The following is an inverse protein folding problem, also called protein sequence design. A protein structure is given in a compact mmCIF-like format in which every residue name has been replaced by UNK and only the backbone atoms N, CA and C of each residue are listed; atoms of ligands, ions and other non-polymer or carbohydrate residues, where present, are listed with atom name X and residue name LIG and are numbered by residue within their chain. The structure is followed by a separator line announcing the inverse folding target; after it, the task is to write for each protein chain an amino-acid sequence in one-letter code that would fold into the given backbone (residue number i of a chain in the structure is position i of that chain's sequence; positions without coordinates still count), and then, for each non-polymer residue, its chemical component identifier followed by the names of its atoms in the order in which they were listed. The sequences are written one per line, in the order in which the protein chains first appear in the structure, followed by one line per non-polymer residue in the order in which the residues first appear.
data_IF_204715003059
#
_entry.id   IF_204715003059
#
_cell.length_a   1.000
_cell.length_b   1.000
_cell.length_c   1.000
_cell.angle_alpha   90.00
_cell.angle_beta   90.00
_cell.angle_gamma   90.00
#
_symmetry.space_group_name_H-M   'P 1'
#
loop_
_entity.id
_entity.type
_entity.pdbx_description
1 polymer ?
#
# COMPACT_ATOMS: atom_id res chain seq x y z
N UNK A 1 25.20 -12.84 45.11
CA UNK A 1 25.51 -12.14 43.80
C UNK A 1 23.66 -12.51 42.95
N UNK A 2 23.48 -11.95 42.89
CA UNK A 2 22.35 -12.07 41.55
C UNK A 2 23.02 -11.61 39.99
N UNK A 3 23.48 -12.69 39.57
CA UNK A 3 23.76 -12.38 37.93
C UNK A 3 22.57 -11.89 37.16
N UNK A 4 22.47 -10.19 37.37
CA UNK A 4 21.58 -9.72 36.97
C UNK A 4 22.18 -9.19 35.42
N UNK A 5 21.30 -9.60 34.38
CA UNK A 5 21.74 -9.49 32.79
C UNK A 5 21.61 -8.19 32.82
N UNK A 6 21.89 -7.07 32.13
CA UNK A 6 21.41 -5.77 31.83
C UNK A 6 20.76 -6.31 30.06
N UNK A 7 21.41 -7.16 29.67
CA UNK A 7 20.88 -7.62 27.79
C UNK A 7 20.67 -8.87 28.17
N UNK A 8 19.59 -9.64 27.73
CA UNK A 8 19.82 -10.79 27.57
C UNK A 8 18.75 -11.59 26.83
N UNK A 9 19.13 -12.60 25.45
CA UNK A 9 18.61 -13.11 24.81
C UNK A 9 17.52 -13.99 25.70
N UNK A 10 16.60 -13.95 25.48
CA UNK A 10 14.93 -15.06 25.92
C UNK A 10 14.98 -15.67 24.53
N UNK A 11 13.52 -16.69 24.64
CA UNK A 11 12.65 -17.74 23.79
C UNK A 11 11.76 -16.64 23.45
N UNK A 12 11.46 -15.63 23.89
CA UNK A 12 10.72 -14.43 23.71
C UNK A 12 11.56 -13.29 22.56
N UNK A 13 13.02 -13.29 22.86
CA UNK A 13 13.54 -12.16 22.10
C UNK A 13 14.67 -11.63 22.99
N UNK A 14 14.76 -10.69 22.65
CA UNK A 14 15.97 -9.25 23.24
C UNK A 14 15.03 -8.97 24.70
N UNK A 15 15.60 -9.38 25.70
CA UNK A 15 15.16 -8.19 27.10
C UNK A 15 15.87 -7.52 27.51
N UNK A 16 15.72 -6.20 27.65
CA UNK A 16 16.83 -5.16 28.25
C UNK A 16 16.12 -4.67 29.66
N UNK A 17 16.98 -4.23 30.47
CA UNK A 17 16.80 -3.81 31.68
C UNK A 17 16.17 -2.29 31.63
N UNK A 18 15.57 -1.79 32.17
CA UNK A 18 14.76 -0.46 32.27
C UNK A 18 16.04 0.29 33.25
N UNK A 19 15.82 1.84 33.26
CA UNK A 19 16.63 2.24 34.23
C UNK A 19 15.89 2.52 35.67
N UNK A 20 15.00 2.09 35.74
CA UNK A 20 14.93 1.98 37.29
C UNK A 20 15.41 0.31 37.92
N UNK A 21 15.76 -0.59 36.86
CA UNK A 21 16.03 -1.93 37.73
C UNK A 21 17.38 -1.94 37.29
N UNK A 22 17.96 -1.12 36.51
CA UNK A 22 19.57 -0.82 36.82
C UNK A 22 20.16 -0.26 37.91
N UNK A 23 19.19 1.28 38.32
CA UNK A 23 19.17 1.83 39.47
C UNK A 23 19.25 1.19 40.59
N UNK A 24 18.54 0.19 40.81
CA UNK A 24 18.04 -0.44 41.83
C UNK A 24 19.51 -2.01 41.46
N UNK A 25 19.90 -2.35 40.95
CA UNK A 25 20.79 -3.34 40.83
C UNK A 25 22.09 -2.92 40.94
N UNK A 26 22.20 -1.47 40.49
CA UNK A 26 23.71 -0.72 41.15
C UNK A 26 23.73 0.06 42.32
N UNK A 27 22.77 -0.04 42.78
CA UNK A 27 22.52 0.36 44.78
C UNK A 27 22.38 -0.87 45.22
N UNK A 28 22.01 -1.95 44.79
CA UNK A 28 22.35 -3.65 46.04
C UNK A 28 23.21 -3.73 45.62
N UNK A 29 24.66 -4.17 44.55
CA UNK A 29 25.81 -3.96 44.41
C UNK A 29 26.56 -3.17 45.21
N UNK A 30 26.27 -1.65 45.36
CA UNK A 30 26.92 -0.54 46.52
C UNK A 30 27.00 -0.90 47.50
N UNK A 31 25.56 -1.66 48.15
CA UNK A 31 25.14 -1.81 50.22
C UNK A 31 26.27 -3.46 50.00
N UNK A 32 26.30 -3.88 49.18
CA UNK A 32 26.71 -5.11 49.43
C UNK A 32 28.33 -4.89 49.29
N UNK A 33 28.73 -4.44 48.57
CA UNK A 33 30.24 -3.97 48.14
C UNK A 33 30.88 -2.78 49.83
N UNK A 34 29.73 -2.40 50.04
CA UNK A 34 29.98 -1.08 51.24
C UNK A 34 29.62 -1.09 52.83
N UNK A 35 28.75 -1.96 52.65
CA UNK A 35 27.50 -2.21 53.92
C UNK A 35 26.63 -1.65 53.89
N UNK A 36 25.38 -1.90 54.43
CA UNK A 36 24.38 -0.89 54.82
C UNK A 36 24.47 0.17 54.92
N UNK A 37 25.37 0.52 55.69
CA UNK A 37 25.09 2.28 56.54
C UNK A 37 26.00 3.34 55.28
N UNK A 38 26.71 2.44 54.33
CA UNK A 38 26.36 3.19 52.98
C UNK A 38 25.59 4.03 52.88
N UNK A 39 25.72 5.40 52.50
CA UNK A 39 24.68 5.84 52.26
C UNK A 39 24.59 6.73 51.14
N UNK A 40 23.23 5.93 50.36
CA UNK A 40 22.43 5.72 48.66
C UNK A 40 21.32 5.95 48.64
N UNK A 41 20.85 7.38 49.52
CA UNK A 41 19.99 7.80 49.51
C UNK A 41 19.53 8.89 48.64
N UNK A 42 18.31 9.13 48.08
CA UNK A 42 18.15 10.28 47.10
C UNK A 42 18.80 11.89 47.62
N UNK A 43 19.90 12.09 46.85
CA UNK A 43 20.27 13.59 46.40
C UNK A 43 21.83 13.17 47.28
N UNK A 44 22.03 11.78 47.49
CA UNK A 44 23.74 11.84 47.97
C UNK A 44 24.54 11.69 46.82
N UNK A 45 25.98 12.22 46.90
CA UNK A 45 26.46 12.66 46.05
C UNK A 45 27.16 10.94 44.97
N UNK A 46 26.92 10.29 45.94
CA UNK A 46 26.92 8.91 45.16
C UNK A 46 26.12 8.56 44.85
N UNK A 47 24.36 8.60 45.16
CA UNK A 47 22.70 8.20 44.46
C UNK A 47 23.44 9.17 43.01
N UNK A 48 23.61 10.46 43.05
CA UNK A 48 23.68 11.13 42.05
C UNK A 48 24.38 10.51 40.99
N UNK A 49 25.49 10.02 40.98
CA UNK A 49 26.68 9.60 40.33
C UNK A 49 25.98 8.45 39.72
N UNK A 50 25.47 6.83 40.38
CA UNK A 50 24.17 5.51 40.29
C UNK A 50 23.36 6.12 39.70
N UNK A 51 22.25 7.04 39.70
CA UNK A 51 21.48 7.58 38.57
C UNK A 51 22.15 8.05 37.45
N UNK A 52 23.01 8.94 37.24
CA UNK A 52 23.78 9.04 35.99
C UNK A 52 24.54 7.94 34.98
N UNK A 53 25.29 6.84 35.81
CA UNK A 53 25.54 5.97 35.24
C UNK A 53 24.61 5.09 34.99
N UNK A 54 23.09 4.33 35.69
CA UNK A 54 22.27 4.26 35.41
C UNK A 54 21.53 4.57 33.96
N UNK A 55 21.38 6.37 33.68
CA UNK A 55 21.06 6.64 32.53
C UNK A 55 21.85 6.53 31.29
N UNK A 56 23.27 6.15 31.66
CA UNK A 56 24.40 5.80 30.69
C UNK A 56 23.79 4.63 30.04
N UNK A 57 23.94 3.35 30.86
CA UNK A 57 23.28 2.04 30.92
C UNK A 57 22.34 2.02 29.99
N UNK A 58 21.27 2.44 30.32
CA UNK A 58 19.77 2.82 29.74
C UNK A 58 19.88 3.06 28.60
N UNK A 59 20.48 3.95 28.07
CA UNK A 59 20.74 4.66 26.42
C UNK A 59 21.33 3.08 25.91
N UNK A 60 22.77 2.43 26.30
CA UNK A 60 23.00 1.55 25.58
C UNK A 60 22.01 -0.01 25.74
N UNK A 61 20.86 0.16 26.49
CA UNK A 61 20.36 -1.11 26.46
C UNK A 61 18.77 -0.81 25.14
N UNK A 62 18.71 0.62 25.36
CA UNK A 62 17.80 1.13 24.37
C UNK A 62 18.17 0.63 23.02
N UNK A 63 19.51 1.04 22.40
CA UNK A 63 20.31 1.66 21.32
C UNK A 63 20.37 -0.54 21.31
N UNK A 64 20.60 -1.27 21.90
CA UNK A 64 20.75 -2.59 21.90
C UNK A 64 19.19 -3.14 21.55
N UNK A 65 18.25 -2.70 21.87
CA UNK A 65 16.92 -2.79 21.77
C UNK A 65 16.64 -2.79 19.90
N UNK A 66 16.66 -1.49 20.09
CA UNK A 66 16.96 -0.69 18.88
C UNK A 66 17.05 -1.57 17.79
N UNK A 67 18.39 -2.07 17.27
CA UNK A 67 19.45 -2.58 16.95
C UNK A 67 18.86 -4.03 16.83
N UNK A 68 17.98 -4.62 17.97
CA UNK A 68 18.05 -5.88 17.85
C UNK A 68 16.26 -5.85 16.43
N UNK A 69 15.88 -4.53 16.99
CA UNK A 69 14.56 -4.60 16.05
C UNK A 69 14.34 -4.24 14.77
N UNK A 70 15.60 -3.85 14.53
CA UNK A 70 15.88 -3.17 13.22
C UNK A 70 16.52 -4.52 12.15
N UNK A 71 16.24 -5.46 12.96
CA UNK A 71 17.08 -7.10 12.07
C UNK A 71 15.90 -7.69 11.58
N UNK A 72 14.84 -7.23 11.62
CA UNK A 72 13.62 -7.94 11.27
C UNK A 72 12.99 -7.07 9.84
N UNK A 73 12.65 -7.57 8.91
CA UNK A 73 11.72 -6.73 7.77
C UNK A 73 10.34 -5.82 8.63
N UNK A 74 10.20 -6.47 9.15
CA UNK A 74 8.39 -5.57 10.24
C UNK A 74 9.02 -4.46 11.21
N UNK A 75 10.08 -4.54 11.52
CA UNK A 75 10.70 -3.62 12.60
C UNK A 75 11.38 -2.76 11.66
N UNK A 76 12.08 -3.12 10.90
CA UNK A 76 13.49 -2.00 10.79
C UNK A 76 12.77 -0.84 9.52
N UNK A 77 13.28 0.00 9.54
CA UNK A 77 13.56 1.08 8.47
C UNK A 77 14.03 1.72 8.19
N UNK A 78 14.19 2.94 7.43
CA UNK A 78 15.35 3.52 6.44
C UNK A 78 16.26 2.43 5.82
N UNK A 79 17.48 2.96 5.93
CA UNK A 79 18.51 2.01 5.56
C UNK A 79 18.63 0.75 6.14
N UNK A 80 18.34 0.74 7.51
CA UNK A 80 17.98 -1.06 7.99
C UNK A 80 17.12 -1.95 6.95
N UNK A 81 15.91 -1.43 6.53
CA UNK A 81 14.66 -1.80 6.03
C UNK A 81 15.39 -1.88 4.33
N UNK A 82 16.42 -1.10 4.09
CA UNK A 82 16.85 -1.11 2.24
C UNK A 82 17.84 -2.25 2.38
N UNK A 83 18.82 -2.01 3.45
CA UNK A 83 19.58 -3.68 3.84
C UNK A 83 18.75 -4.78 3.80
N UNK A 84 18.09 -4.72 4.35
CA UNK A 84 17.14 -6.50 5.09
C UNK A 84 16.54 -6.85 2.83
N UNK A 85 15.55 -5.81 2.49
CA UNK A 85 15.36 -6.05 1.69
C UNK A 85 16.18 -6.17 0.09
N UNK A 86 17.40 -5.64 0.03
CA UNK A 86 17.90 -6.16 -1.13
C UNK A 86 18.84 -7.48 -0.82
N UNK A 87 18.84 -7.86 0.45
CA UNK A 87 18.98 -9.65 0.01
C UNK A 87 18.29 -10.52 -0.48
N UNK A 88 16.63 -9.82 -0.99
CA UNK A 88 15.86 -10.58 -1.64
C UNK A 88 15.74 -9.80 -3.05
N UNK A 89 16.54 -9.00 -3.58
CA UNK A 89 16.75 -8.20 -4.75
C UNK A 89 15.87 -7.57 -4.86
N UNK A 90 15.29 -6.55 -3.88
CA UNK A 90 14.10 -5.58 -3.54
C UNK A 90 15.01 -4.45 -3.31
N UNK A 91 14.83 -3.45 -4.43
CA UNK A 91 15.30 -2.01 -4.12
C UNK A 91 14.42 -0.88 -3.66
N UNK A 92 14.47 0.03 -2.76
CA UNK A 92 13.61 0.97 -2.66
C UNK A 92 13.43 2.08 -4.36
N UNK A 93 11.89 2.26 -4.87
CA UNK A 93 12.09 3.42 -5.64
C UNK A 93 11.68 5.02 -4.93
N UNK A 94 11.99 4.99 -6.37
CA UNK A 94 12.08 6.97 -5.69
C UNK A 94 10.87 7.18 -5.16
N UNK A 95 10.66 7.86 -4.05
CA UNK A 95 10.08 8.47 -2.99
C UNK A 95 9.01 7.74 -2.68
N UNK A 96 9.90 6.15 -2.66
CA UNK A 96 8.54 4.99 -1.67
C UNK A 96 8.91 5.24 0.04
N UNK A 97 8.18 5.09 0.74
CA UNK A 97 7.54 5.12 2.06
C UNK A 97 8.13 3.88 2.39
N UNK A 98 8.92 3.63 3.41
CA UNK A 98 8.91 2.67 4.57
C UNK A 98 7.91 1.49 3.96
N UNK A 99 6.72 1.26 4.70
CA UNK A 99 5.68 0.71 4.50
C UNK A 99 5.20 0.52 3.42
N UNK A 100 5.30 1.32 2.27
CA UNK A 100 5.14 0.59 0.82
C UNK A 100 6.34 -0.56 0.45
N UNK A 101 7.46 0.07 0.75
CA UNK A 101 8.85 -1.03 0.83
C UNK A 101 8.39 -2.30 1.54
N UNK A 102 8.05 -2.03 2.75
CA UNK A 102 8.20 -3.47 3.30
C UNK A 102 6.82 -4.04 3.08
N UNK A 103 5.92 -3.35 2.24
CA UNK A 103 4.68 -4.84 2.26
C UNK A 103 5.30 -5.24 0.68
N UNK A 104 5.57 -4.68 -0.12
CA UNK A 104 6.25 -4.71 -1.51
C UNK A 104 7.05 -6.25 -1.43
N UNK A 105 7.89 -5.88 -0.03
CA UNK A 105 8.91 -6.99 -0.07
C UNK A 105 8.47 -7.93 0.32
N UNK A 106 7.43 -8.15 1.64
CA UNK A 106 6.53 -9.01 1.95
C UNK A 106 6.09 -9.75 1.15
N UNK A 107 4.99 -9.57 0.34
CA UNK A 107 4.84 -9.50 -0.95
C UNK A 107 5.54 -10.49 -2.03
N UNK A 108 6.58 -9.92 -2.42
CA UNK A 108 7.65 -10.34 -2.96
C UNK A 108 8.07 -11.96 -2.46
N UNK A 109 8.76 -11.54 -1.04
CA UNK A 109 9.27 -12.65 -0.55
C UNK A 109 8.05 -14.05 -0.10
N UNK A 110 6.99 -13.66 -0.13
CA UNK A 110 5.82 -15.31 0.08
C UNK A 110 5.51 -15.37 -1.78
N UNK A 111 5.89 -14.67 -2.14
CA UNK A 111 4.90 -15.02 -3.84
C UNK A 111 6.28 -15.79 -4.79
N UNK A 112 7.15 -15.91 -4.61
CA UNK A 112 8.23 -16.31 -4.87
C UNK A 112 8.29 -18.11 -4.48
N UNK A 113 7.48 -18.09 -3.22
CA UNK A 113 7.16 -19.90 -2.82
C UNK A 113 5.64 -20.15 -2.74
N UNK A 114 4.94 -19.36 -3.79
CA UNK A 114 3.56 -19.53 -3.43
C UNK A 114 2.66 -19.95 -5.12
N UNK A 115 3.08 -18.70 -6.20
CA UNK A 115 2.42 -19.56 -7.21
C UNK A 115 3.19 -18.70 -8.30
N UNK A 116 3.06 -18.98 -9.33
CA UNK A 116 3.84 -18.21 -10.83
C UNK A 116 3.08 -17.29 -10.94
N UNK A 117 1.40 -17.05 -10.80
CA UNK A 117 0.80 -15.53 -10.98
C UNK A 117 1.37 -14.57 -10.33
N UNK A 118 1.56 -14.65 -8.67
CA UNK A 118 1.91 -14.16 -7.55
C UNK A 118 3.11 -13.40 -8.50
N UNK A 119 4.37 -14.42 -8.26
CA UNK A 119 5.58 -13.62 -8.56
C UNK A 119 6.00 -13.39 -9.69
N UNK A 120 4.92 -13.71 -10.81
CA UNK A 120 4.64 -12.40 -12.31
C UNK A 120 4.50 -11.50 -11.81
N UNK A 121 3.33 -10.69 -10.88
CA UNK A 121 2.73 -9.85 -10.10
C UNK A 121 3.85 -8.90 -9.34
N UNK A 122 4.54 -9.56 -8.62
CA UNK A 122 5.53 -9.11 -7.85
C UNK A 122 6.71 -8.54 -8.84
N UNK A 123 6.85 -9.01 -9.71
CA UNK A 123 7.89 -8.45 -10.74
C UNK A 123 7.80 -7.62 -11.45
N UNK A 124 6.41 -7.66 -11.90
CA UNK A 124 5.86 -6.43 -12.30
C UNK A 124 5.98 -5.38 -11.67
N UNK A 125 5.41 -5.45 -10.59
CA UNK A 125 5.39 -4.43 -9.60
C UNK A 125 6.88 -3.47 -8.97
N UNK A 126 8.08 -4.57 -9.42
CA UNK A 126 9.77 -4.01 -9.30
C UNK A 126 9.59 -2.91 -10.18
N UNK A 127 8.69 -2.76 -11.16
CA UNK A 127 9.19 -1.30 -12.48
C UNK A 127 8.35 -0.21 -11.43
N UNK A 128 9.45 0.89 -11.81
CA UNK A 128 9.32 2.11 -10.95
C UNK A 128 7.90 2.50 -11.83
N UNK A 129 7.34 1.94 -12.90
CA UNK A 129 6.41 2.84 -13.51
C UNK A 129 4.93 2.28 -13.50
N UNK A 130 5.39 1.06 -12.76
CA UNK A 130 4.39 0.53 -12.88
C UNK A 130 2.57 0.43 -11.10
N UNK A 131 1.93 0.81 -11.17
CA UNK A 131 1.35 0.99 -9.54
C UNK A 131 0.49 -0.19 -9.39
N UNK A 132 -0.19 -0.79 -10.38
CA UNK A 132 -1.32 -2.27 -10.11
C UNK A 132 -0.37 -3.47 -10.88
N UNK A 133 0.07 -4.55 -10.54
CA UNK A 133 -0.38 -5.65 -11.16
C UNK A 133 -0.85 -6.92 -10.77
N UNK A 134 -1.75 -7.10 -11.45
CA UNK A 134 -2.75 -8.42 -11.48
C UNK A 134 -2.78 -9.72 -12.40
N UNK A 135 -2.67 -10.92 -12.20
CA UNK A 135 -2.64 -11.91 -12.95
C UNK A 135 -3.69 -12.81 -13.21
N UNK A 136 -4.19 -13.45 -13.58
CA UNK A 136 -5.49 -13.97 -13.79
C UNK A 136 -5.33 -15.44 -14.61
N UNK A 137 -5.24 -16.44 -14.05
CA UNK A 137 -4.47 -17.89 -14.27
C UNK A 137 -6.06 -18.96 -14.77
N UNK A 138 -5.96 -19.26 -16.02
CA UNK A 138 -6.45 -20.32 -16.03
C UNK A 138 -6.22 -21.70 -16.29
N UNK A 139 -5.85 -22.44 -15.88
CA UNK A 139 -4.83 -24.15 -15.53
C UNK A 139 -5.83 -24.97 -15.98
N UNK A 140 -7.24 -24.51 -16.21
CA UNK A 140 -8.53 -25.81 -16.46
C UNK A 140 -8.20 -26.05 -18.04
N UNK A 141 -8.85 -27.09 -18.72
CA UNK A 141 -9.36 -27.58 -19.67
C UNK A 141 -10.19 -27.08 -20.37
N UNK A 142 -11.32 -25.84 -19.70
CA UNK A 142 -12.39 -25.38 -20.15
C UNK A 142 -12.09 -23.45 -19.89
N UNK A 143 -12.66 -22.56 -21.00
CA UNK A 143 -12.98 -21.42 -20.47
C UNK A 143 -13.43 -21.34 -19.13
N UNK A 144 -12.95 -19.78 -18.51
CA UNK A 144 -13.24 -19.40 -17.71
C UNK A 144 -13.80 -18.00 -17.80
N UNK A 145 -14.93 -17.50 -17.24
CA UNK A 145 -15.36 -16.45 -17.55
C UNK A 145 -15.14 -15.40 -15.78
N UNK A 146 -14.84 -14.24 -15.87
CA UNK A 146 -14.19 -13.08 -15.18
C UNK A 146 -14.42 -12.06 -15.27
N UNK A 147 -16.12 -11.74 -14.30
CA UNK A 147 -16.50 -10.76 -14.77
C UNK A 147 -17.29 -10.33 -16.26
N UNK A 148 -17.17 -9.97 -17.42
CA UNK A 148 -17.22 -9.65 -18.64
C UNK A 148 -15.96 -10.39 -19.70
N UNK A 149 -15.31 -10.85 -18.83
CA UNK A 149 -13.66 -11.35 -20.37
C UNK A 149 -13.87 -13.20 -19.83
N UNK A 150 -14.18 -13.64 -21.17
CA UNK A 150 -13.70 -15.10 -20.92
C UNK A 150 -12.25 -15.30 -20.90
N UNK A 151 -11.55 -16.20 -20.27
CA UNK A 151 -10.15 -16.36 -20.55
C UNK A 151 -9.98 -17.56 -21.28
N UNK A 152 -9.21 -17.73 -22.25
CA UNK A 152 -9.66 -18.98 -22.53
C UNK A 152 -8.56 -20.08 -21.86
N UNK A 153 -8.83 -21.33 -22.56
CA UNK A 153 -7.83 -22.66 -21.31
C UNK A 153 -6.65 -22.41 -21.75
N UNK A 154 -6.53 -23.02 -20.48
CA UNK A 154 -4.48 -22.95 -20.45
C UNK A 154 -3.84 -21.27 -20.49
N UNK A 155 -4.59 -20.16 -20.88
CA UNK A 155 -4.02 -18.55 -20.87
C UNK A 155 -4.06 -18.03 -19.05
N UNK A 156 -3.11 -17.02 -19.53
CA UNK A 156 -2.98 -16.18 -18.32
C UNK A 156 -3.05 -14.88 -19.23
N UNK A 157 -4.50 -14.12 -17.87
CA UNK A 157 -4.55 -12.41 -18.49
C UNK A 157 -3.61 -11.50 -17.39
N UNK A 158 -2.86 -10.93 -18.39
CA UNK A 158 -1.92 -10.16 -17.06
C UNK A 158 -2.62 -8.56 -17.48
N UNK A 159 -3.01 -8.00 -16.08
CA UNK A 159 -3.77 -6.73 -16.25
C UNK A 159 -2.58 -5.89 -15.48
N UNK A 160 -2.22 -4.77 -15.91
CA UNK A 160 -0.88 -3.73 -15.32
C UNK A 160 -1.54 -2.55 -15.31
N UNK A 161 -1.36 -1.35 -14.27
CA UNK A 161 -1.83 -0.01 -14.29
C UNK A 161 -0.23 0.45 -14.26
N UNK A 162 -0.34 1.94 -14.82
CA UNK A 162 0.61 2.55 -14.97
C UNK A 162 0.29 3.68 -14.01
N UNK A 163 1.67 4.55 -13.91
CA UNK A 163 1.32 5.66 -13.01
C UNK A 163 0.97 6.80 -13.82
N UNK A 164 0.20 8.04 -13.28
CA UNK A 164 -0.38 8.74 -14.11
C UNK A 164 0.55 9.57 -14.99
N UNK A 165 0.55 10.07 -16.01
CA UNK A 165 1.15 10.48 -16.94
C UNK A 165 2.37 9.77 -17.38
N UNK A 166 2.16 8.54 -17.47
CA UNK A 166 3.48 7.61 -18.02
C UNK A 166 2.83 6.86 -18.95
N UNK A 167 3.04 6.58 -20.59
CA UNK A 167 2.45 5.84 -21.53
C UNK A 167 3.48 4.45 -21.45
N UNK A 168 2.46 3.74 -22.17
CA UNK A 168 3.01 2.16 -22.57
C UNK A 168 2.35 1.89 -23.91
N UNK A 169 2.16 3.38 -24.87
CA UNK A 169 1.55 3.47 -26.18
C UNK A 169 3.00 2.57 -27.00
N UNK A 170 2.97 2.39 -27.95
CA UNK A 170 3.92 2.03 -29.04
C UNK A 170 4.07 3.23 -29.99
N UNK A 171 3.29 4.02 -29.96
CA UNK A 171 3.21 5.54 -30.63
C UNK A 171 4.30 6.43 -29.99
N UNK A 172 4.54 6.16 -28.74
CA UNK A 172 6.26 6.54 -28.41
C UNK A 172 7.16 5.64 -27.98
N UNK A 173 8.05 6.53 -28.01
CA UNK A 173 9.27 5.55 -28.21
C UNK A 173 9.74 5.06 -26.64
N UNK A 174 9.24 6.00 -25.56
CA UNK A 174 9.68 4.83 -24.64
C UNK A 174 8.61 4.50 -23.47
N UNK A 175 7.34 4.64 -24.43
CA UNK A 175 5.80 3.72 -24.14
C UNK A 175 6.42 2.48 -24.71
N UNK A 176 6.80 2.15 -26.09
CA UNK A 176 6.97 0.89 -26.74
C UNK A 176 8.32 0.11 -26.01
N UNK A 177 9.19 0.73 -25.12
CA UNK A 177 9.99 0.01 -24.43
C UNK A 177 9.46 -0.52 -23.24
N UNK A 178 8.97 0.27 -22.32
CA UNK A 178 8.03 -0.39 -21.61
C UNK A 178 7.07 -1.31 -21.77
N UNK A 179 6.73 -1.51 -22.74
CA UNK A 179 5.41 -2.33 -23.31
C UNK A 179 6.63 -3.49 -23.78
N UNK A 180 7.42 -3.44 -24.00
CA UNK A 180 8.38 -4.37 -24.77
C UNK A 180 8.72 -5.46 -22.88
N UNK A 181 9.14 -4.14 -22.14
CA UNK A 181 9.89 -4.70 -20.91
C UNK A 181 8.96 -5.77 -19.89
N UNK A 182 7.51 -5.36 -20.17
CA UNK A 182 6.41 -5.66 -19.54
C UNK A 182 6.11 -7.14 -20.04
N UNK A 183 6.27 -7.16 -21.32
CA UNK A 183 6.01 -8.74 -21.98
C UNK A 183 7.44 -9.59 -21.84
N UNK A 184 8.64 -8.61 -21.71
CA UNK A 184 9.95 -9.54 -21.20
C UNK A 184 9.61 -10.06 -20.06
N UNK A 185 8.82 -9.86 -18.85
CA UNK A 185 9.08 -10.45 -17.55
C UNK A 185 7.83 -11.35 -17.96
N UNK A 186 6.57 -10.97 -18.73
CA UNK A 186 5.60 -11.67 -18.84
C UNK A 186 6.26 -13.20 -19.22
N UNK A 187 7.18 -12.95 -20.20
CA UNK A 187 7.15 -14.11 -20.92
C UNK A 187 8.57 -15.12 -20.18
N UNK A 188 9.30 -14.65 -19.31
CA UNK A 188 10.27 -14.92 -18.00
C UNK A 188 9.46 -15.95 -17.10
N UNK A 189 8.23 -15.00 -16.48
CA UNK A 189 7.61 -15.24 -15.15
C UNK A 189 6.41 -16.55 -15.93
N UNK A 190 6.10 -16.78 -16.91
CA UNK A 190 4.76 -17.50 -17.34
C UNK A 190 5.29 -18.58 -17.19
N UNK A 191 4.43 -19.57 -17.46
CA UNK A 191 4.48 -21.29 -16.89
C UNK A 191 4.45 -21.54 -18.50
N UNK A 192 5.61 -22.70 -18.54
CA UNK A 192 5.55 -23.77 -19.83
C UNK A 192 4.64 -24.04 -20.39
N UNK A 193 3.98 -23.43 -21.36
CA UNK A 193 2.96 -24.46 -22.26
C UNK A 193 1.67 -23.23 -22.40
N UNK A 194 1.55 -22.13 -21.13
CA UNK A 194 0.23 -21.12 -20.93
C UNK A 194 0.61 -19.87 -22.16
N UNK A 195 -0.67 -19.92 -22.94
CA UNK A 195 -0.79 -19.04 -23.83
C UNK A 195 -0.70 -17.36 -22.72
N UNK A 196 -1.22 -16.62 -23.55
CA UNK A 196 -1.40 -15.05 -22.93
C UNK A 196 -2.49 -14.27 -23.61
N UNK A 197 -3.14 -13.98 -23.18
CA UNK A 197 -4.37 -13.25 -24.20
C UNK A 197 -4.45 -11.76 -23.46
N UNK A 198 -5.50 -10.95 -24.50
CA UNK A 198 -6.05 -9.78 -24.14
C UNK A 198 -7.74 -9.73 -24.21
N UNK A 199 -7.67 -8.71 -23.37
CA UNK A 199 -9.48 -8.64 -23.81
C UNK A 199 -9.66 -7.08 -24.37
N UNK A 200 -10.74 -6.72 -25.50
CA UNK A 200 -11.32 -5.47 -25.77
C UNK A 200 -11.94 -4.81 -24.58
N UNK A 201 -12.69 -5.92 -23.28
CA UNK A 201 -13.39 -4.91 -22.35
C UNK A 201 -12.29 -4.74 -21.33
N UNK A 202 -12.09 -3.75 -20.47
CA UNK A 202 -11.72 -3.36 -19.33
C UNK A 202 -10.20 -2.83 -19.41
N UNK A 203 -9.95 -1.77 -20.78
CA UNK A 203 -8.68 -1.51 -20.47
C UNK A 203 -7.99 -1.37 -21.86
N UNK A 204 -7.09 -0.91 -22.41
CA UNK A 204 -6.10 -0.68 -23.32
C UNK A 204 -5.68 -2.66 -23.23
N UNK A 205 -6.06 -3.22 -24.65
CA UNK A 205 -5.42 -4.59 -24.86
C UNK A 205 -3.66 -4.15 -26.09
N UNK A 206 -2.74 -5.05 -25.10
CA UNK A 206 -1.62 -4.92 -25.84
C UNK A 206 -1.11 -6.02 -26.46
N UNK A 207 -0.36 -6.02 -27.37
CA UNK A 207 0.77 -6.76 -28.32
C UNK A 207 1.79 -6.52 -28.33
N UNK A 208 2.62 -7.61 -27.66
CA UNK A 208 4.49 -7.49 -27.48
C UNK A 208 4.88 -8.23 -28.40
N UNK A 209 5.62 -8.59 -29.19
CA UNK A 209 6.85 -9.29 -29.23
C UNK A 209 8.17 -9.24 -29.17
N UNK A 210 8.59 -10.25 -28.30
CA UNK A 210 9.59 -10.82 -27.65
C UNK A 210 10.62 -11.50 -28.81
N UNK A 211 11.65 -11.71 -28.76
CA UNK A 211 12.55 -12.20 -29.49
C UNK A 211 13.80 -13.08 -28.69
N UNK A 212 13.80 -13.95 -28.40
CA UNK A 212 14.69 -14.86 -27.57
C UNK A 212 15.62 -15.66 -28.55
N UNK A 213 16.85 -15.72 -28.93
CA UNK A 213 17.29 -17.13 -29.51
C UNK A 213 16.71 -17.13 -31.50
N UNK A 214 16.21 -16.53 -31.53
CA UNK A 214 15.79 -15.86 -32.63
C UNK A 214 14.37 -16.26 -33.02
N UNK A 215 13.68 -16.94 -31.87
CA UNK A 215 12.15 -17.46 -31.92
C UNK A 215 11.16 -15.50 -31.27
N UNK A 216 10.74 -15.60 -32.21
CA UNK A 216 9.44 -14.69 -32.16
C UNK A 216 8.48 -15.09 -31.14
N UNK A 217 7.90 -14.70 -29.83
CA UNK A 217 7.15 -15.03 -28.53
C UNK A 217 6.57 -13.43 -28.84
N UNK A 218 5.33 -14.05 -29.11
CA UNK A 218 3.61 -12.79 -28.77
C UNK A 218 3.20 -13.12 -27.60
N UNK A 219 3.40 -12.00 -26.97
CA UNK A 219 2.56 -11.55 -25.55
C UNK A 219 1.88 -10.61 -25.63
N UNK A 220 0.34 -11.14 -24.66
CA UNK A 220 -0.67 -10.09 -24.93
C UNK A 220 -1.16 -10.04 -23.25
N UNK A 221 -1.44 -8.61 -23.10
CA UNK A 221 -1.93 -8.38 -21.75
C UNK A 221 -2.88 -7.04 -22.07
N UNK A 222 -3.20 -6.86 -20.95
CA UNK A 222 -4.08 -5.38 -21.21
C UNK A 222 -3.33 -4.11 -19.80
N UNK A 223 -3.72 -3.21 -20.36
CA UNK A 223 -3.39 -1.78 -19.46
C UNK A 223 -5.49 -1.53 -18.79
N UNK A 224 -5.41 -1.51 -17.56
CA UNK A 224 -6.72 -1.51 -16.23
C UNK A 224 -7.55 -0.56 -16.99
N UNK A 225 -8.40 -0.71 -17.35
CA UNK A 225 -9.90 0.52 -17.60
C UNK A 225 -10.09 1.46 -16.50
N UNK A 226 -10.35 2.61 -17.28
CA UNK A 226 -11.54 3.19 -15.87
C UNK A 226 -12.57 3.59 -15.98
N UNK A 227 -13.96 3.41 -15.14
CA UNK A 227 -15.01 3.40 -15.20
C UNK A 227 -15.34 5.09 -14.72
N UNK A 228 -15.85 5.31 -15.78
CA UNK A 228 -16.54 7.30 -15.16
C UNK A 228 -17.62 6.78 -14.07
N UNK A 229 -17.81 7.47 -13.11
CA UNK A 229 -18.66 7.64 -12.22
C UNK A 229 -18.93 8.91 -12.38
N UNK A 230 -20.96 9.07 -12.03
CA UNK A 230 -21.23 9.99 -12.41
C UNK A 230 -22.11 10.24 -10.82
N UNK A 231 -22.17 11.28 -10.26
CA UNK A 231 -22.72 11.51 -9.18
C UNK A 231 -23.65 12.77 -9.19
N UNK A 232 -24.96 12.42 -8.35
CA UNK A 232 -25.83 13.71 -8.10
C UNK A 232 -25.97 13.63 -6.63
N UNK A 233 -25.44 14.90 -6.13
CA UNK A 233 -25.89 15.54 -4.80
C UNK A 233 -27.07 16.75 -4.39
N UNK A 234 -28.17 15.89 -4.04
CA UNK A 234 -29.16 17.59 -3.29
C UNK A 234 -28.72 17.46 -2.17
N UNK A 235 -28.40 18.75 -1.73
CA UNK A 235 -28.06 19.54 -0.10
C UNK A 235 -29.03 20.51 0.22
N UNK A 236 -29.33 20.46 1.64
CA UNK A 236 -30.24 21.20 2.15
C UNK A 236 -29.20 21.96 2.97
N UNK A 237 -29.40 23.68 2.80
CA UNK A 237 -28.45 24.36 3.44
C UNK A 237 -29.38 24.78 4.69
N UNK A 238 -28.49 25.18 5.83
CA UNK A 238 -29.20 25.54 7.23
C UNK A 238 -28.72 27.10 7.04
N UNK A 239 -27.78 27.64 6.21
CA UNK A 239 -27.01 29.14 6.78
C UNK A 239 -26.78 29.81 5.14
N UNK A 240 -27.48 30.40 4.40
CA UNK A 240 -27.25 30.63 3.07
C UNK A 240 -25.79 31.51 3.04
N UNK A 241 -25.05 31.44 3.72
CA UNK A 241 -23.78 32.72 3.30
C UNK A 241 -22.84 32.21 2.47
N UNK A 242 -22.77 31.52 2.00
CA UNK A 242 -21.54 30.58 0.91
C UNK A 242 -22.30 29.77 0.07
N UNK A 243 -23.32 29.43 -0.53
CA UNK A 243 -23.59 28.35 -1.35
C UNK A 243 -22.31 27.72 -2.38
N UNK A 244 -21.69 28.43 -2.90
CA UNK A 244 -20.45 28.32 -3.99
C UNK A 244 -19.60 27.38 -2.94
N UNK A 245 -18.71 27.96 -2.04
CA UNK A 245 -17.96 27.51 -1.24
C UNK A 245 -18.26 25.91 -0.85
N UNK A 246 -19.57 25.60 -0.56
CA UNK A 246 -20.54 24.63 0.48
C UNK A 246 -20.04 23.48 -0.89
N UNK A 247 -20.81 24.13 -1.82
CA UNK A 247 -21.10 23.46 -3.26
C UNK A 247 -19.35 22.51 -4.12
N UNK A 248 -18.75 23.46 -4.06
CA UNK A 248 -17.20 23.07 -4.50
C UNK A 248 -16.57 22.68 -3.23
N UNK A 249 -16.74 22.05 -2.29
CA UNK A 249 -16.58 21.35 -0.48
C UNK A 249 -17.03 19.90 -0.97
N UNK A 250 -18.51 19.80 -1.22
CA UNK A 250 -18.91 18.65 -1.75
C UNK A 250 -18.65 17.75 -3.11
N UNK A 251 -18.18 18.57 -3.94
CA UNK A 251 -17.44 18.09 -5.44
C UNK A 251 -16.37 17.92 -5.10
N UNK A 252 -15.40 18.78 -4.61
CA UNK A 252 -14.05 17.80 -3.92
C UNK A 252 -13.89 16.58 -2.78
N UNK A 253 -15.06 16.65 -2.28
CA UNK A 253 -15.45 15.47 -1.13
C UNK A 253 -15.65 14.58 -1.83
N UNK A 254 -16.79 14.29 -2.92
CA UNK A 254 -16.95 13.34 -3.68
C UNK A 254 -15.65 12.35 -5.02
N UNK A 255 -14.69 13.26 -5.55
CA UNK A 255 -13.78 13.52 -6.28
C UNK A 255 -12.59 12.47 -5.47
N UNK A 256 -12.33 13.42 -4.92
CA UNK A 256 -11.17 12.89 -3.47
C UNK A 256 -11.46 11.68 -3.25
N UNK A 257 -12.62 10.90 -2.33
CA UNK A 257 -12.83 9.91 -2.13
C UNK A 257 -12.70 8.72 -3.69
N UNK A 258 -13.86 8.91 -4.64
CA UNK A 258 -14.23 7.85 -5.81
C UNK A 258 -12.48 7.68 -6.58
N UNK A 259 -12.01 8.92 -6.35
CA UNK A 259 -10.50 8.64 -6.76
C UNK A 259 -9.35 8.21 -6.28
N UNK A 260 -9.96 8.05 -4.88
CA UNK A 260 -8.92 7.45 -3.93
C UNK A 260 -9.30 5.50 -4.00
N UNK A 261 -10.64 5.53 -4.60
CA UNK A 261 -10.78 3.67 -4.52
C UNK A 261 -9.44 3.31 -5.59
N UNK A 262 -9.25 1.79 -4.99
CA UNK A 262 -8.54 0.70 -5.44
C UNK A 262 -9.02 -0.45 -6.90
N UNK A 263 -8.55 -0.77 -7.72
CA UNK A 263 -8.98 -1.39 -8.59
C UNK A 263 -9.80 -2.60 -8.43
N UNK A 264 -11.19 -2.51 -8.66
CA UNK A 264 -12.14 -3.56 -8.83
C UNK A 264 -12.47 -3.27 -7.34
N UNK A 265 -12.91 -1.81 -6.86
CA UNK A 265 -13.36 -1.39 -5.54
C UNK A 265 -14.99 -0.89 -6.17
N UNK A 266 -15.66 -1.76 -5.62
CA UNK A 266 -17.27 -0.87 -5.64
C UNK A 266 -17.66 0.58 -5.21
N UNK A 267 -17.73 1.14 -5.97
CA UNK A 267 -18.33 2.25 -5.76
C UNK A 267 -20.12 2.67 -4.67
N UNK A 268 -19.86 2.51 -3.27
CA UNK A 268 -21.31 2.64 -2.62
C UNK A 268 -21.31 3.59 -2.20
N UNK A 269 -22.62 3.96 -2.18
CA UNK A 269 -23.73 5.65 -1.85
C UNK A 269 -23.08 5.77 -0.45
N UNK A 270 -23.56 4.79 0.21
CA UNK A 270 -23.59 5.27 1.89
C UNK A 270 -21.82 5.42 2.02
N UNK A 271 -20.85 5.17 1.49
CA UNK A 271 -19.75 5.52 1.19
C UNK A 271 -19.09 6.80 0.84
N UNK A 272 -20.10 7.16 0.15
CA UNK A 272 -19.96 8.88 -0.82
C UNK A 272 -20.61 9.83 0.44
N UNK A 273 -21.58 9.29 0.71
CA UNK A 273 -22.23 10.19 1.90
C UNK A 273 -21.46 10.20 2.86
N UNK A 274 -20.53 9.47 3.29
CA UNK A 274 -19.68 9.49 4.70
C UNK A 274 -18.97 10.33 3.95
N UNK A 275 -18.24 10.40 2.95
CA UNK A 275 -17.17 11.33 2.79
C UNK A 275 -17.52 12.78 2.51
N UNK A 276 -19.29 13.11 2.18
CA UNK A 276 -19.69 14.17 1.78
C UNK A 276 -19.72 14.80 2.89
N UNK A 277 -20.41 13.79 4.03
CA UNK A 277 -20.13 14.14 5.62
C UNK A 277 -19.10 14.65 6.45
N UNK A 278 -18.23 14.29 6.06
CA UNK A 278 -16.91 14.64 6.81
C UNK A 278 -16.14 15.67 6.68
N UNK A 279 -16.91 16.26 5.18
CA UNK A 279 -16.27 17.58 5.73
C UNK A 279 -17.16 18.78 6.02
N UNK A 280 -18.50 18.28 6.31
CA UNK A 280 -19.16 19.12 7.13
C UNK A 280 -18.93 19.17 8.87
N UNK A 281 -17.52 19.75 8.68
CA UNK A 281 -17.09 20.21 10.20
C UNK A 281 -17.00 21.14 10.37
N UNK A 282 -17.46 22.48 10.14
CA UNK A 282 -17.85 23.40 10.86
C UNK A 282 -19.18 24.00 11.59
N UNK A 283 -19.15 24.32 12.18
CA UNK A 283 -20.52 25.45 13.01
C UNK A 283 -21.24 26.66 12.18
N UNK A 284 -20.00 27.18 11.46
CA UNK A 284 -20.73 28.20 10.25
C UNK A 284 -21.24 27.97 9.36
N UNK A 285 -21.15 26.17 8.66
CA UNK A 285 -21.65 25.67 7.08
C UNK A 285 -22.40 24.44 7.06
N UNK A 286 -23.47 24.53 8.07
CA UNK A 286 -24.24 23.20 8.38
C UNK A 286 -25.30 22.79 6.85
N UNK A 287 -24.77 21.43 6.74
CA UNK A 287 -25.71 21.15 5.22
C UNK A 287 -26.06 19.49 5.36
N UNK A 288 -27.45 19.39 5.53
CA UNK A 288 -28.06 17.84 5.28
C UNK A 288 -28.03 17.72 3.67
N UNK A 289 -27.42 16.22 3.73
CA UNK A 289 -27.67 15.53 2.24
C UNK A 289 -28.90 15.04 2.15
N UNK A 290 -29.43 15.55 1.44
CA UNK A 290 -31.53 15.20 1.12
C UNK A 290 -31.46 14.07 -0.05
N UNK A 291 -30.31 13.78 -0.59
CA UNK A 291 -30.33 12.94 -2.19
C UNK A 291 -28.77 12.55 -2.43
N UNK A 292 -28.69 11.94 -3.17
CA UNK A 292 -27.80 11.22 -3.87
C UNK A 292 -28.03 10.28 -4.59
N UNK A 293 -27.81 10.18 -5.92
CA UNK A 293 -27.52 9.05 -6.57
C UNK A 293 -25.84 9.28 -7.59
N UNK A 294 -25.47 7.96 -7.87
CA UNK A 294 -24.36 7.56 -8.16
C UNK A 294 -24.88 6.49 -9.52
N UNK A 295 -24.24 6.43 -10.49
CA UNK A 295 -23.95 5.66 -11.33
C UNK A 295 -22.66 5.90 -13.13
N UNK A 296 -22.87 5.33 -13.67
CA UNK A 296 -21.91 5.09 -14.95
C UNK A 296 -22.48 6.23 -16.11
N UNK A 297 -23.49 6.38 -15.60
CA UNK A 297 -24.15 7.65 -16.99
C UNK A 297 -24.72 8.70 -16.00
N UNK A 298 -24.91 9.83 -16.85
CA UNK A 298 -25.35 11.08 -15.94
C UNK A 298 -26.66 10.70 -15.49
N UNK A 299 -27.33 9.90 -15.80
CA UNK A 299 -28.69 9.96 -15.30
C UNK A 299 -29.27 8.74 -14.73
N UNK A 300 -27.99 7.73 -14.42
CA UNK A 300 -28.12 6.26 -13.23
C UNK A 300 -28.83 7.17 -12.05
N UNK A 301 -29.52 5.94 -11.58
CA UNK A 301 -29.60 6.55 -10.40
C UNK A 301 -29.64 4.86 -9.26
N UNK A 302 -28.70 4.70 -9.06
CA UNK A 302 -27.96 3.44 -8.45
C UNK A 302 -27.50 3.89 -7.47
N UNK A 303 -27.89 2.40 -6.22
CA UNK A 303 -27.30 2.75 -4.78
C UNK A 303 -25.89 2.34 -5.01
N UNK A 304 -25.05 1.50 -5.85
CA UNK A 304 -24.00 0.56 -5.88
C UNK A 304 -23.65 0.52 -7.62
N UNK A 305 -22.55 0.74 -7.78
CA UNK A 305 -21.60 0.59 -9.15
C UNK A 305 -20.44 -0.18 -8.72
N UNK A 306 -20.94 -1.44 -9.41
CA UNK A 306 -19.77 -2.40 -9.66
C UNK A 306 -18.68 -2.24 -10.32
N UNK A 307 -17.50 -2.52 -9.37
CA UNK A 307 -16.01 -2.26 -10.39
C UNK A 307 -15.33 -3.36 -10.38
N UNK A 308 -15.59 -3.98 -11.42
CA UNK A 308 -14.43 -5.09 -12.21
C UNK A 308 -13.21 -4.63 -11.41
N UNK A 309 -12.53 -5.94 -11.19
CA UNK A 309 -10.96 -6.36 -10.56
C UNK A 309 -9.98 -5.93 -12.07
N UNK A 310 -10.51 -5.19 -13.12
CA UNK A 310 -9.64 -4.93 -13.97
C UNK A 310 -10.22 -3.28 -14.39
N UNK A 311 -10.91 -2.85 -13.70
CA UNK A 311 -11.66 -1.39 -14.12
C UNK A 311 -11.19 -0.47 -12.38
N UNK A 312 -10.51 0.61 -12.94
CA UNK A 312 -10.89 1.50 -11.47
C UNK A 312 -11.81 2.78 -11.66
N UNK A 313 -12.46 2.39 -10.38
CA UNK A 313 -13.59 3.44 -10.52
C UNK A 313 -13.13 5.45 -10.80
N UNK A 314 -13.07 6.07 -11.54
CA UNK A 314 -12.71 7.42 -11.22
C UNK A 314 -13.61 8.15 -11.64
N UNK A 315 -13.69 9.77 -11.32
CA UNK A 315 -14.80 10.50 -11.48
C UNK A 315 -13.62 11.87 -11.25
N UNK A 316 -14.57 13.40 -12.06
CA UNK A 316 -13.97 14.32 -12.02
C UNK A 316 -15.19 15.24 -11.64
N UNK A 317 -14.43 16.70 -11.71
CA UNK A 317 -15.59 17.70 -10.79
C UNK A 317 -16.89 18.14 -11.93
N UNK A 318 -16.58 17.74 -13.18
CA UNK A 318 -17.69 18.11 -14.34
C UNK A 318 -18.74 16.91 -14.50
N UNK A 319 -18.13 15.52 -13.90
CA UNK A 319 -19.35 14.66 -13.47
C UNK A 319 -20.25 14.54 -12.13
N UNK A 320 -19.96 15.47 -11.29
CA UNK A 320 -20.37 15.31 -10.23
C UNK A 320 -21.23 16.72 -10.17
N UNK A 321 -22.78 16.76 -10.28
CA UNK A 321 -23.62 18.01 -9.84
C UNK A 321 -23.73 17.86 -8.57
N UNK A 322 -23.93 18.88 -8.03
CA UNK A 322 -24.70 19.60 -6.85
C UNK A 322 -25.80 20.03 -6.85
N UNK A 323 -26.86 20.43 -6.50
CA UNK A 323 -27.79 20.64 -6.20
C UNK A 323 -28.15 21.13 -4.97
N UNK A 324 -28.30 22.53 -4.54
CA UNK A 324 -28.81 23.62 -3.19
C UNK A 324 -30.23 23.86 -3.24
N UNK A 325 -30.71 23.30 -2.24
CA UNK A 325 -32.28 23.62 -1.64
C UNK A 325 -32.95 24.50 -1.05
#
# INVERSE_FOLDING_TARGET
MTDTKLIEFTKEGLRTSTKPEILNVLTNMTVEAFGADFAVDEGSAWYIFLDSLSNSLDNVCTAARELYNAQGIINANGSNLDNIVSLAGIYRKKDEADEQLRNRAIKSIYSTATSVAESLESALLQLDYIEFAKVIDNPQDEDMTVGEVTIAKHNIWVLVKVKDGVSIDKSDIEGAKREKEIAEIILHYKSLGSGTMNANKGGTAHNSTVTIDGINYKIKFNETGTKNIYVKVGIKLENIKDKTTIESKVKEAVVDYINSLEIGQDVLMSRVVSAISSKNTSTDYGFDVSSITIGTTEDSTTTMVSVYQYEQAKTKSDFVTVTSV
#
